data_IF_395389297222
#
_entry.id   IF_395389297222
#
_cell.length_a   1.000
_cell.length_b   1.000
_cell.length_c   1.000
_cell.angle_alpha   90.00
_cell.angle_beta   90.00
_cell.angle_gamma   90.00
#
_symmetry.space_group_name_H-M   'P 1'
#
loop_
_entity.id
_entity.type
_entity.pdbx_description
1 polymer ?
#
# COMPACT_ATOMS: atom_id res chain seq x y z
N UNK A 1 4.30 -22.24 -6.06
CA UNK A 1 4.12 -20.89 -7.42
C UNK A 1 5.34 -20.62 -7.28
N UNK A 2 6.30 -20.71 -8.53
CA UNK A 2 7.37 -20.21 -8.86
C UNK A 2 7.26 -18.37 -8.11
N UNK A 3 7.92 -18.11 -7.22
CA UNK A 3 7.60 -16.84 -6.87
C UNK A 3 8.42 -15.85 -8.30
N UNK A 4 9.97 -15.79 -8.40
CA UNK A 4 10.48 -15.75 -9.26
C UNK A 4 9.85 -15.30 -10.63
N UNK A 5 9.14 -16.16 -11.11
CA UNK A 5 8.86 -16.51 -12.43
C UNK A 5 7.44 -15.35 -12.42
N UNK A 6 6.75 -15.52 -11.44
CA UNK A 6 5.16 -14.82 -10.90
C UNK A 6 5.32 -13.19 -11.11
N UNK A 7 6.55 -12.90 -10.16
CA UNK A 7 6.89 -11.19 -9.67
C UNK A 7 7.64 -10.76 -11.09
N UNK A 8 8.37 -11.78 -12.27
CA UNK A 8 8.42 -11.40 -13.46
C UNK A 8 7.36 -10.99 -14.40
N UNK A 9 6.48 -12.39 -14.70
CA UNK A 9 5.25 -12.00 -15.32
C UNK A 9 4.39 -10.65 -14.73
N UNK A 10 4.38 -10.40 -13.42
CA UNK A 10 3.73 -8.96 -13.07
C UNK A 10 3.90 -7.80 -13.00
N UNK A 11 5.21 -7.53 -12.99
CA UNK A 11 5.98 -6.29 -13.38
C UNK A 11 6.05 -6.16 -15.10
N UNK A 12 6.24 -7.41 -15.54
CA UNK A 12 5.80 -7.49 -17.12
C UNK A 12 4.43 -6.49 -17.16
N UNK A 13 3.31 -7.10 -16.94
CA UNK A 13 2.62 -6.87 -16.74
C UNK A 13 1.59 -4.94 -16.48
N UNK A 14 2.66 -5.00 -15.61
CA UNK A 14 2.93 -3.69 -14.80
C UNK A 14 2.75 -2.55 -15.78
N UNK A 15 4.27 -2.98 -16.41
CA UNK A 15 4.72 -1.98 -16.99
C UNK A 15 4.67 -1.83 -18.35
N UNK A 16 3.48 -2.70 -19.07
CA UNK A 16 3.06 -3.24 -20.28
C UNK A 16 1.74 -2.22 -20.27
N UNK A 17 0.99 -2.19 -18.97
CA UNK A 17 -0.14 -1.48 -19.49
C UNK A 17 -0.22 -0.17 -18.70
N UNK A 18 1.19 0.31 -18.11
CA UNK A 18 1.62 1.60 -17.75
C UNK A 18 1.89 1.78 -19.53
N UNK A 19 2.54 1.48 -20.02
CA UNK A 19 3.05 1.84 -21.73
C UNK A 19 1.84 2.56 -22.60
N UNK A 20 1.13 1.48 -22.33
CA UNK A 20 0.06 1.55 -23.50
C UNK A 20 -0.79 2.75 -23.00
N UNK A 21 -1.24 2.73 -21.34
CA UNK A 21 -1.63 4.17 -20.64
C UNK A 21 -1.30 5.56 -21.19
N UNK A 22 0.32 5.26 -20.90
CA UNK A 22 1.03 6.48 -21.26
C UNK A 22 1.23 6.98 -22.78
N UNK A 23 1.26 5.93 -23.79
CA UNK A 23 1.43 6.30 -24.73
C UNK A 23 3.15 6.07 -25.86
N UNK A 24 4.10 5.95 -24.28
CA UNK A 24 5.58 5.75 -24.37
C UNK A 24 6.20 4.79 -24.26
N UNK A 25 7.42 3.93 -24.15
CA UNK A 25 8.02 3.38 -23.16
C UNK A 25 8.62 3.87 -21.90
N UNK A 26 8.61 2.70 -20.78
CA UNK A 26 8.87 3.22 -19.98
C UNK A 26 10.43 2.15 -19.30
N UNK A 27 11.01 2.83 -18.63
CA UNK A 27 12.66 2.51 -18.42
C UNK A 27 12.25 1.12 -17.71
N UNK A 28 12.83 -0.11 -18.11
CA UNK A 28 12.88 -1.49 -17.37
C UNK A 28 13.07 -1.48 -16.15
N UNK A 29 13.72 -0.58 -15.59
CA UNK A 29 14.16 -0.68 -14.37
C UNK A 29 13.45 0.42 -13.42
N UNK A 30 12.64 1.15 -13.60
CA UNK A 30 11.74 2.32 -13.33
C UNK A 30 11.26 1.56 -12.05
N UNK A 31 10.98 2.47 -11.06
CA UNK A 31 10.71 1.59 -9.07
C UNK A 31 9.31 2.10 -9.51
N UNK A 32 8.32 0.22 -9.33
CA UNK A 32 7.34 0.20 -9.09
C UNK A 32 6.77 0.36 -7.38
N UNK A 33 5.83 1.81 -7.62
CA UNK A 33 5.33 1.62 -5.93
C UNK A 33 3.93 1.52 -6.12
N UNK A 34 2.98 1.32 -4.82
CA UNK A 34 1.55 0.99 -5.28
C UNK A 34 1.11 1.30 -3.56
N UNK A 35 -0.13 1.74 -3.86
CA UNK A 35 -1.33 1.59 -2.53
C UNK A 35 -2.43 0.92 -3.46
N UNK A 36 -3.04 0.34 -2.31
CA UNK A 36 -4.45 -0.44 -2.35
C UNK A 36 -5.50 -0.36 -1.55
N UNK A 37 -6.65 -0.75 -1.58
CA UNK A 37 -7.69 -0.73 -0.59
C UNK A 37 -8.87 -0.51 -0.51
N UNK A 38 -9.73 0.11 0.20
CA UNK A 38 -11.37 0.76 -0.03
C UNK A 38 -11.01 2.01 -0.93
N UNK A 39 -11.85 2.82 -1.32
CA UNK A 39 -12.01 4.23 -1.41
C UNK A 39 -12.21 5.54 -0.74
N UNK A 40 -11.55 4.89 0.71
CA UNK A 40 -11.28 5.97 1.51
C UNK A 40 -10.83 6.95 1.35
N UNK A 41 -10.52 7.97 0.94
CA UNK A 41 -9.82 9.19 0.27
C UNK A 41 -8.68 9.62 1.45
N UNK A 42 -9.17 9.70 2.81
CA UNK A 42 -8.56 10.69 3.87
C UNK A 42 -7.82 9.19 5.00
N UNK A 43 -9.22 8.08 5.07
CA UNK A 43 -8.78 7.18 6.07
C UNK A 43 -7.32 6.54 5.41
N UNK A 44 -7.39 6.16 4.42
CA UNK A 44 -6.49 5.55 3.68
C UNK A 44 -5.30 5.86 3.13
N UNK A 45 -4.82 7.08 3.60
CA UNK A 45 -4.02 8.45 3.76
C UNK A 45 -3.95 8.39 1.82
N UNK A 46 -4.76 8.48 0.81
CA UNK A 46 -4.77 8.57 -0.54
C UNK A 46 -3.88 9.85 -0.81
N UNK A 47 -4.84 10.95 -0.29
CA UNK A 47 -4.57 12.31 -0.76
C UNK A 47 -2.95 12.30 -0.32
N UNK A 48 -2.59 11.91 0.88
CA UNK A 48 -1.18 11.79 1.60
C UNK A 48 -0.28 11.25 0.41
N UNK A 49 -0.65 9.87 -0.29
CA UNK A 49 0.27 8.98 -1.23
C UNK A 49 0.69 10.28 -2.07
N UNK A 50 -0.98 10.91 -2.71
CA UNK A 50 -0.40 11.77 -3.74
C UNK A 50 0.33 12.66 -3.91
N UNK A 51 0.29 13.59 -2.19
CA UNK A 51 1.17 14.62 -1.46
C UNK A 51 2.54 14.19 -1.85
N UNK A 52 2.85 12.86 -1.61
CA UNK A 52 3.98 12.12 -1.06
C UNK A 52 4.74 12.03 -2.42
N UNK A 53 3.86 11.55 -3.68
CA UNK A 53 4.35 11.63 -5.14
C UNK A 53 4.62 13.08 -6.37
N UNK A 54 3.97 13.98 -5.70
CA UNK A 54 4.24 15.65 -5.74
C UNK A 54 5.53 15.94 -5.56
N UNK A 55 5.80 15.93 -3.73
CA UNK A 55 7.21 16.07 -3.19
C UNK A 55 8.22 15.48 -3.69
N UNK A 56 7.96 14.11 -4.30
CA UNK A 56 8.83 13.20 -4.89
C UNK A 56 9.31 13.93 -6.28
N UNK A 57 8.24 14.11 -7.28
CA UNK A 57 8.51 14.71 -8.36
C UNK A 57 9.34 15.68 -8.63
N UNK A 58 9.32 16.76 -7.68
CA UNK A 58 9.99 17.90 -7.14
C UNK A 58 11.02 17.78 -7.05
N UNK A 59 11.73 16.70 -6.47
CA UNK A 59 13.30 16.49 -6.06
C UNK A 59 14.13 16.49 -7.40
N UNK A 60 14.77 17.50 -7.38
CA UNK A 60 15.88 17.47 -8.53
C UNK A 60 17.32 16.74 -8.21
N UNK A 61 17.25 15.75 -7.64
CA UNK A 61 18.10 14.75 -7.67
C UNK A 61 17.64 13.33 -8.11
N UNK A 62 16.08 13.51 -8.63
CA UNK A 62 15.90 12.08 -8.83
C UNK A 62 15.95 11.52 -10.44
N UNK A 63 16.52 10.78 -10.63
CA UNK A 63 17.29 10.48 -11.88
C UNK A 63 16.81 9.31 -12.39
N UNK A 64 16.26 7.97 -11.32
CA UNK A 64 15.79 6.85 -11.87
C UNK A 64 13.54 7.23 -11.75
N UNK A 65 12.92 6.69 -13.30
CA UNK A 65 11.39 6.75 -13.16
C UNK A 65 11.05 6.44 -12.15
N UNK A 66 9.41 6.39 -11.64
CA UNK A 66 9.02 6.23 -10.41
C UNK A 66 7.68 5.77 -11.10
N UNK A 67 6.65 4.99 -11.16
CA UNK A 67 5.59 4.73 -11.94
C UNK A 67 5.05 4.04 -10.61
N UNK A 68 3.71 4.84 -10.06
CA UNK A 68 2.89 4.91 -8.59
C UNK A 68 1.33 4.11 -9.49
N UNK A 69 1.31 3.38 -8.71
CA UNK A 69 -0.32 2.81 -8.90
C UNK A 69 -1.06 2.64 -7.76
N UNK A 70 -2.33 3.10 -8.68
CA UNK A 70 -3.06 3.26 -6.89
C UNK A 70 -4.17 2.47 -7.61
N UNK A 71 -4.55 1.59 -6.82
CA UNK A 71 -5.12 0.13 -6.80
C UNK A 71 -6.17 0.40 -5.90
N UNK A 72 -7.27 0.94 -6.55
CA UNK A 72 -8.29 1.44 -5.53
C UNK A 72 -9.49 1.65 -6.44
N UNK A 73 -10.45 0.12 -6.12
CA UNK A 73 -11.77 0.04 -6.50
C UNK A 73 -12.04 1.72 -6.66
N UNK A 74 -13.00 1.77 -7.66
CA UNK A 74 -14.23 3.05 -7.76
C UNK A 74 -15.29 2.70 -8.64
N UNK A 75 -16.52 3.69 -9.07
CA UNK A 75 -17.48 3.80 -9.76
C UNK A 75 -16.88 3.69 -10.94
N UNK A 76 -17.34 2.46 -11.35
CA UNK A 76 -16.77 2.59 -13.32
C UNK A 76 -17.61 1.90 -14.18
N UNK A 77 -17.70 2.40 -15.43
CA UNK A 77 -18.40 1.81 -16.94
C UNK A 77 -17.57 0.41 -17.49
N UNK A 78 -16.13 0.33 -17.08
CA UNK A 78 -15.78 -0.36 -17.34
C UNK A 78 -14.08 0.31 -18.15
N UNK A 79 -13.68 -1.77 -18.72
CA UNK A 79 -11.95 -1.42 -19.00
C UNK A 79 -12.39 -0.31 -20.37
N UNK A 80 -11.28 1.11 -20.51
CA UNK A 80 -11.22 2.13 -21.22
C UNK A 80 -10.39 1.15 -22.45
N UNK A 81 -11.41 2.02 -24.09
CA UNK A 81 -11.41 1.67 -24.70
C UNK A 81 -10.10 2.54 -25.68
N UNK A 82 -10.31 3.62 -25.05
CA UNK A 82 -9.31 4.46 -25.56
C UNK A 82 -8.62 5.39 -24.13
N UNK A 83 -7.23 5.57 -24.85
CA UNK A 83 -5.94 5.72 -23.61
C UNK A 83 -6.06 7.10 -23.96
N UNK A 84 -6.39 8.43 -24.69
CA UNK A 84 -6.43 9.27 -25.03
C UNK A 84 -6.65 10.43 -24.48
N UNK A 85 -7.77 10.41 -23.07
CA UNK A 85 -8.74 11.01 -22.75
C UNK A 85 -8.86 11.68 -21.24
N UNK A 86 -7.43 10.65 -20.79
CA UNK A 86 -7.28 10.77 -19.16
C UNK A 86 -6.21 10.32 -18.38
N UNK A 87 -5.16 11.13 -18.68
CA UNK A 87 -3.46 10.57 -18.27
C UNK A 87 -3.49 9.51 -17.38
N UNK A 88 -4.15 9.41 -16.69
CA UNK A 88 -3.90 8.87 -15.40
C UNK A 88 -4.72 7.57 -15.12
N UNK A 89 -5.88 7.18 -15.42
CA UNK A 89 -7.19 5.77 -15.16
C UNK A 89 -6.68 4.81 -16.67
N UNK A 90 -6.91 3.35 -15.80
CA UNK A 90 -7.42 2.57 -16.63
C UNK A 90 -8.47 2.03 -16.96
N UNK A 91 -9.55 2.48 -15.80
CA UNK A 91 -10.65 2.24 -16.63
C UNK A 91 -12.11 3.57 -16.52
N UNK A 92 -13.00 3.74 -17.51
CA UNK A 92 -13.62 4.85 -17.31
C UNK A 92 -14.40 4.84 -16.16
N UNK A 93 -14.13 6.17 -15.37
CA UNK A 93 -15.22 6.23 -14.44
C UNK A 93 -16.47 6.97 -14.81
N UNK A 94 -17.16 6.84 -13.71
CA UNK A 94 -18.70 7.23 -14.03
C UNK A 94 -18.70 8.35 -14.28
N UNK A 95 -18.04 8.80 -12.59
CA UNK A 95 -17.81 10.58 -12.58
C UNK A 95 -16.85 11.10 -12.75
N UNK A 96 -16.05 11.18 -13.48
CA UNK A 96 -14.79 11.73 -13.09
C UNK A 96 -13.98 13.21 -13.27
N UNK A 97 -15.22 14.08 -12.99
CA UNK A 97 -14.95 15.58 -12.81
C UNK A 97 -15.38 15.49 -11.28
N UNK A 98 -15.77 14.88 -10.60
CA UNK A 98 -15.72 14.92 -9.16
C UNK A 98 -14.87 13.84 -8.59
N UNK A 99 -13.95 12.92 -9.15
CA UNK A 99 -13.24 12.17 -8.70
C UNK A 99 -11.83 12.48 -7.67
N UNK A 100 -12.02 11.93 -6.27
CA UNK A 100 -11.47 13.06 -5.69
C UNK A 100 -9.44 12.59 -6.32
N UNK A 101 -9.35 11.21 -6.52
CA UNK A 101 -7.88 11.31 -7.18
C UNK A 101 -7.83 12.05 -8.21
N UNK A 102 -8.06 12.39 -9.01
CA UNK A 102 -8.32 12.29 -10.53
C UNK A 102 -8.16 13.99 -10.14
N UNK A 103 -9.46 15.00 -9.52
CA UNK A 103 -9.24 15.83 -9.07
C UNK A 103 -7.38 16.57 -8.40
N UNK A 104 -7.07 15.41 -7.72
CA UNK A 104 -5.76 15.58 -6.83
C UNK A 104 -4.85 15.93 -8.11
N UNK A 105 -4.68 15.27 -8.86
CA UNK A 105 -3.79 14.83 -10.15
C UNK A 105 -3.98 16.07 -10.83
N UNK A 106 -5.08 16.61 -11.07
CA UNK A 106 -4.95 17.76 -11.86
C UNK A 106 -4.74 18.74 -11.43
N UNK A 107 -4.77 18.61 -10.09
CA UNK A 107 -4.38 20.22 -9.04
C UNK A 107 -2.99 20.48 -9.01
N UNK A 108 -2.81 19.09 -8.58
CA UNK A 108 -1.17 19.48 -8.70
C UNK A 108 -0.32 19.32 -9.77
N UNK A 109 -0.65 19.07 -11.33
CA UNK A 109 -0.45 19.66 -12.52
C UNK A 109 0.41 18.62 -12.91
N UNK A 110 -0.33 17.11 -12.44
CA UNK A 110 0.62 15.82 -13.15
C UNK A 110 -0.16 15.65 -14.58
N UNK A 111 1.16 15.46 -15.81
CA UNK A 111 0.84 15.30 -16.42
C UNK A 111 0.71 14.23 -16.85
N UNK A 112 2.06 13.27 -16.98
CA UNK A 112 2.19 12.05 -17.56
C UNK A 112 3.17 11.88 -18.75
N UNK A 113 3.44 13.47 -19.01
CA UNK A 113 4.51 13.77 -20.08
C UNK A 113 5.80 12.90 -19.95
N UNK A 114 6.67 12.20 -21.22
CA UNK A 114 7.80 11.52 -20.67
C UNK A 114 8.58 11.95 -20.18
N UNK A 115 8.63 13.50 -20.05
CA UNK A 115 10.10 14.09 -18.92
C UNK A 115 9.82 14.46 -17.71
N UNK A 116 8.62 13.88 -17.43
CA UNK A 116 8.42 13.82 -15.79
C UNK A 116 8.90 12.21 -15.17
N UNK A 117 9.65 12.26 -14.27
CA UNK A 117 10.29 10.93 -13.62
C UNK A 117 8.95 10.31 -12.76
N UNK A 118 8.26 10.79 -12.03
CA UNK A 118 7.17 10.43 -11.78
C UNK A 118 5.80 10.57 -12.19
N UNK A 119 5.13 9.41 -12.87
CA UNK A 119 4.30 8.58 -13.40
C UNK A 119 2.91 8.15 -12.47
N UNK A 120 1.79 8.29 -12.97
CA UNK A 120 0.59 8.02 -11.97
C UNK A 120 -0.16 7.37 -12.65
N UNK A 121 -0.78 5.98 -12.46
CA UNK A 121 -1.22 4.88 -13.34
C UNK A 121 -2.62 4.89 -12.09
N UNK A 122 -3.96 5.35 -12.01
CA UNK A 122 -5.24 4.80 -11.51
C UNK A 122 -5.76 3.71 -11.92
N UNK A 123 -6.01 2.79 -11.04
CA UNK A 123 -6.78 0.98 -11.04
C UNK A 123 -8.25 1.51 -10.27
N UNK A 124 -9.13 2.11 -10.92
CA UNK A 124 -10.31 2.41 -10.25
C UNK A 124 -11.40 0.46 -10.38
N UNK A 125 -10.62 -0.11 -10.38
CA UNK A 125 -11.14 -1.62 -10.45
C UNK A 125 -10.63 -2.94 -9.14
N UNK A 126 -11.61 -3.90 -9.25
CA UNK A 126 -11.03 -4.80 -8.72
C UNK A 126 -10.72 -5.87 -9.72
N UNK A 127 -8.67 -6.05 -8.65
CA UNK A 127 -8.26 -7.07 -9.55
C UNK A 127 -8.56 -8.30 -9.19
N UNK A 128 -9.86 -9.33 -9.92
CA UNK A 128 -10.17 -10.48 -9.63
C UNK A 128 -9.82 -11.61 -11.16
N UNK A 129 -8.94 -11.32 -11.72
CA UNK A 129 -8.19 -12.21 -13.00
C UNK A 129 -9.52 -11.29 -14.39
N UNK A 130 -10.51 -10.30 -14.02
CA UNK A 130 -11.46 -10.17 -15.10
C UNK A 130 -11.61 -9.18 -15.41
N UNK A 131 -10.85 -7.68 -14.89
CA UNK A 131 -11.09 -6.31 -15.11
C UNK A 131 -11.36 -5.70 -16.16
N UNK A 132 -10.52 -6.69 -17.30
CA UNK A 132 -10.15 -6.11 -18.57
C UNK A 132 -9.17 -5.60 -19.24
N UNK A 133 -8.71 -5.16 -18.33
CA UNK A 133 -6.83 -4.33 -18.67
C UNK A 133 -5.86 -5.35 -18.10
N UNK A 134 -6.18 -5.69 -16.69
CA UNK A 134 -4.76 -6.80 -16.22
C UNK A 134 -5.12 -8.16 -16.43
N UNK A 135 -6.79 -8.61 -16.26
CA UNK A 135 -7.00 -10.01 -16.17
C UNK A 135 -6.19 -10.66 -14.89
N UNK A 136 -5.46 -10.11 -14.11
CA UNK A 136 -4.89 -10.96 -13.33
C UNK A 136 -5.57 -10.61 -11.92
N UNK A 137 -5.26 -11.28 -10.83
CA UNK A 137 -5.50 -11.20 -9.67
C UNK A 137 -4.46 -10.16 -9.00
N UNK A 138 -5.29 -9.59 -7.79
CA UNK A 138 -4.79 -8.70 -6.62
C UNK A 138 -3.27 -9.33 -6.14
N UNK A 139 -3.64 -10.63 -5.94
CA UNK A 139 -2.03 -10.47 -5.07
C UNK A 139 -1.00 -11.23 -5.98
N UNK A 140 -1.39 -11.64 -7.55
CA UNK A 140 -0.55 -12.07 -8.44
C UNK A 140 0.19 -10.62 -8.98
N UNK A 141 -0.61 -9.72 -8.72
CA UNK A 141 -0.14 -8.00 -9.61
C UNK A 141 1.05 -7.70 -8.19
N UNK A 142 -0.15 -7.70 -6.99
CA UNK A 142 0.98 -6.72 -6.11
C UNK A 142 2.54 -7.59 -5.63
N UNK A 143 2.87 -8.72 -6.44
CA UNK A 143 4.37 -9.25 -6.41
C UNK A 143 5.00 -8.45 -7.18
N UNK A 144 4.56 -7.78 -8.24
CA UNK A 144 5.47 -6.93 -9.01
C UNK A 144 5.77 -5.47 -8.64
N UNK A 145 5.00 -5.03 -7.81
CA UNK A 145 5.56 -3.68 -7.42
C UNK A 145 7.25 -4.34 -6.35
N UNK A 146 7.67 -3.04 -6.48
CA UNK A 146 9.06 -3.05 -5.60
C UNK A 146 8.97 -2.43 -4.36
N UNK A 147 7.70 -1.30 -3.95
CA UNK A 147 7.39 -1.01 -2.51
C UNK A 147 6.08 -0.83 -2.44
N UNK A 148 4.97 -0.79 -1.29
CA UNK A 148 3.68 -0.41 -1.13
C UNK A 148 3.85 0.94 -0.25
N UNK A 149 3.23 1.58 -0.31
CA UNK A 149 2.72 2.62 1.11
C UNK A 149 1.50 2.66 1.11
N UNK A 150 1.24 2.85 2.65
CA UNK A 150 -0.10 2.74 3.42
C UNK A 150 -0.29 3.76 3.85
N UNK A 151 -0.29 5.08 4.02
CA UNK A 151 -0.37 6.00 5.22
C UNK A 151 -1.27 6.17 5.65
N UNK A 152 -1.82 5.46 6.49
CA UNK A 152 -3.54 5.41 6.72
C UNK A 152 -3.68 6.23 7.83
N UNK A 153 -4.51 7.02 7.79
CA UNK A 153 -5.17 8.15 9.08
C UNK A 153 -6.07 7.43 10.11
N UNK A 154 -6.76 6.33 9.44
CA UNK A 154 -7.88 5.51 10.43
C UNK A 154 -7.83 4.17 9.56
N UNK A 155 -6.95 3.18 10.55
CA UNK A 155 -6.49 1.85 10.26
C UNK A 155 -6.94 0.82 11.18
N UNK A 156 -7.71 0.25 12.17
CA UNK A 156 -7.87 -0.45 13.22
C UNK A 156 -6.80 -1.49 13.37
N UNK A 157 -6.38 -2.17 11.77
CA UNK A 157 -5.14 -3.35 11.78
C UNK A 157 -4.37 -2.60 10.30
N UNK A 158 -5.00 -3.24 9.29
CA UNK A 158 -4.15 -2.59 8.03
C UNK A 158 -3.51 -4.20 7.82
N UNK A 159 -4.68 -4.67 7.07
CA UNK A 159 -4.50 -6.04 6.08
C UNK A 159 -3.86 -5.75 4.88
N UNK A 160 -3.69 -4.81 4.46
CA UNK A 160 -3.09 -4.24 3.32
C UNK A 160 -1.62 -4.11 3.49
N UNK A 161 -1.19 -3.05 4.26
CA UNK A 161 0.55 -3.74 4.86
C UNK A 161 1.00 -4.72 5.02
N UNK A 162 0.09 -5.33 5.64
CA UNK A 162 0.27 -6.87 6.43
C UNK A 162 0.89 -7.90 5.09
N UNK A 163 -0.70 -7.78 4.12
CA UNK A 163 -0.36 -9.11 2.97
C UNK A 163 1.01 -7.95 2.21
N UNK A 164 1.08 -6.96 1.71
CA UNK A 164 2.38 -6.66 1.06
C UNK A 164 3.54 -7.22 1.62
N UNK A 165 3.84 -6.98 3.15
CA UNK A 165 5.24 -7.58 3.60
C UNK A 165 5.17 -9.24 3.53
N UNK A 166 3.95 -10.01 3.32
CA UNK A 166 3.85 -11.33 3.77
C UNK A 166 3.97 -11.54 1.91
N UNK A 167 4.20 -10.98 0.98
CA UNK A 167 4.22 -11.14 -0.39
C UNK A 167 5.81 -10.26 -0.82
N UNK A 168 6.55 -10.37 0.30
CA UNK A 168 8.14 -9.57 0.20
C UNK A 168 7.93 -8.22 -0.46
N UNK A 169 6.92 -7.62 -0.27
CA UNK A 169 7.42 -6.27 -0.73
C UNK A 169 7.80 -4.95 0.30
N UNK A 170 8.91 -4.63 0.83
CA UNK A 170 8.85 -3.48 1.68
C UNK A 170 7.95 -2.30 1.29
N UNK A 171 7.51 -1.76 2.47
CA UNK A 171 5.97 -1.28 2.52
C UNK A 171 6.32 -0.18 3.83
N UNK A 172 5.88 1.24 3.53
CA UNK A 172 6.06 1.73 4.01
C UNK A 172 4.47 2.37 4.92
N UNK A 173 4.03 2.52 6.10
CA UNK A 173 2.60 2.94 7.02
C UNK A 173 3.25 3.65 7.90
N UNK A 174 2.08 4.31 8.89
CA UNK A 174 2.02 5.16 9.91
C UNK A 174 2.22 4.45 11.08
N UNK A 175 1.92 5.33 12.04
CA UNK A 175 1.94 5.26 13.51
C UNK A 175 0.20 5.06 13.76
N UNK A 176 -0.46 5.35 12.91
CA UNK A 176 -1.73 5.44 13.55
C UNK A 176 -2.53 3.82 12.73
N UNK A 177 -1.78 2.85 11.87
CA UNK A 177 -2.37 1.84 11.44
C UNK A 177 -1.50 0.97 13.02
N UNK A 178 -3.16 -0.32 12.68
CA UNK A 178 -2.58 -1.01 14.14
C UNK A 178 -1.68 -2.31 13.87
N UNK A 179 -1.39 -2.63 12.45
CA UNK A 179 -0.25 -3.31 11.72
C UNK A 179 1.07 -2.13 11.61
N UNK A 180 0.79 -1.04 11.62
CA UNK A 180 2.31 -0.01 12.08
C UNK A 180 2.57 -0.05 13.32
N UNK A 181 1.49 0.22 14.17
CA UNK A 181 2.26 -0.16 15.91
C UNK A 181 2.85 -1.44 16.24
N UNK A 182 1.80 -2.70 15.10
CA UNK A 182 2.41 -3.98 15.82
C UNK A 182 3.94 -4.23 15.02
N UNK A 183 4.31 -3.58 14.16
CA UNK A 183 5.81 -3.80 13.05
C UNK A 183 6.80 -2.85 14.33
N UNK A 184 6.45 -1.77 14.71
CA UNK A 184 7.23 -1.06 15.36
C UNK A 184 7.74 -1.89 16.46
N UNK A 185 6.59 -2.71 17.57
CA UNK A 185 6.86 -3.61 18.09
C UNK A 185 8.08 -4.34 17.77
N UNK A 186 8.12 -4.85 16.63
CA UNK A 186 8.65 -6.37 16.57
C UNK A 186 10.01 -6.13 15.56
N UNK A 187 10.52 -4.66 15.14
CA UNK A 187 11.79 -4.79 14.71
C UNK A 187 12.09 -3.77 13.98
N UNK A 188 11.00 -2.52 14.30
CA UNK A 188 11.29 -1.24 13.22
C UNK A 188 11.80 -0.32 14.78
N UNK A 189 12.95 -0.51 14.51
CA UNK A 189 14.23 0.21 15.60
C UNK A 189 15.18 1.59 14.82
N UNK A 190 15.17 1.21 13.57
CA UNK A 190 15.86 1.90 12.99
C UNK A 190 14.93 3.00 11.74
N UNK A 191 14.88 3.99 11.94
CA UNK A 191 14.61 4.59 10.54
C UNK A 191 14.58 4.67 8.89
N UNK A 192 14.02 4.21 8.27
CA UNK A 192 13.72 3.32 7.05
C UNK A 192 13.46 2.06 6.81
N UNK A 193 13.31 1.78 5.42
CA UNK A 193 13.12 0.18 5.29
C UNK A 193 13.86 -1.03 5.60
N UNK A 194 14.93 -0.32 7.06
CA UNK A 194 15.75 -1.77 6.66
C UNK A 194 15.58 -2.98 7.38
N UNK A 195 14.61 -2.87 8.10
CA UNK A 195 13.64 -4.50 8.44
C UNK A 195 12.47 -4.68 7.57
N UNK A 196 12.38 -3.80 6.49
CA UNK A 196 11.43 -4.04 5.49
C UNK A 196 10.22 -3.68 6.19
N UNK A 197 10.17 -2.55 6.99
CA UNK A 197 8.61 -1.60 7.26
C UNK A 197 9.28 -0.44 7.95
N UNK A 198 8.92 0.60 6.90
CA UNK A 198 8.80 2.22 7.80
C UNK A 198 7.61 2.72 8.12
N UNK A 199 8.00 2.79 9.46
CA UNK A 199 6.99 3.25 10.00
C UNK A 199 6.43 4.72 10.57
N UNK A 200 6.20 5.58 9.42
CA UNK A 200 6.21 7.00 9.75
C UNK A 200 5.29 7.21 10.45
N UNK A 201 5.51 8.41 11.64
CA UNK A 201 5.06 8.95 12.77
C UNK A 201 4.04 9.60 11.92
N UNK A 202 2.43 9.87 12.16
CA UNK A 202 1.25 10.81 12.08
C UNK A 202 0.50 10.80 13.11
N UNK A 203 0.10 12.41 12.97
CA UNK A 203 -0.84 12.68 14.01
C UNK A 203 -2.07 13.96 12.97
N UNK A 204 -2.49 14.16 13.64
CA UNK A 204 -3.58 15.25 13.03
C UNK A 204 -3.27 16.64 12.09
N UNK A 205 -1.94 16.89 12.72
CA UNK A 205 -1.01 18.73 11.99
C UNK A 205 -0.33 17.92 11.04
N UNK A 206 0.30 17.08 10.87
CA UNK A 206 1.97 16.77 10.24
C UNK A 206 1.82 16.37 8.99
N UNK A 207 0.68 16.43 8.40
CA UNK A 207 0.43 15.71 6.71
C UNK A 207 1.16 16.16 6.12
N UNK A 208 2.01 17.10 5.78
CA UNK A 208 3.02 17.67 4.93
C UNK A 208 4.52 17.17 5.20
N UNK A 209 4.63 16.88 6.25
CA UNK A 209 5.94 16.11 7.08
C UNK A 209 5.84 14.86 7.01
N UNK A 210 4.92 13.80 7.17
CA UNK A 210 4.56 12.31 6.54
C UNK A 210 4.60 12.11 4.95
N UNK A 211 4.00 13.57 4.21
CA UNK A 211 4.10 13.31 2.59
C UNK A 211 5.74 13.79 2.19
N UNK A 212 6.33 14.31 3.14
CA UNK A 212 7.99 14.94 2.84
C UNK A 212 8.62 13.18 3.56
N UNK A 213 8.13 12.77 4.03
CA UNK A 213 9.26 11.53 4.85
C UNK A 213 8.74 10.34 3.83
N UNK A 214 7.65 9.96 3.49
CA UNK A 214 7.39 8.86 2.24
C UNK A 214 8.25 9.86 0.91
N UNK A 215 8.46 10.80 0.72
CA UNK A 215 8.91 11.21 -0.76
C UNK A 215 10.13 10.88 -0.62
N UNK A 216 11.05 11.17 0.74
CA UNK A 216 12.66 10.85 0.66
C UNK A 216 12.94 9.16 1.01
N UNK A 217 11.69 8.63 1.93
CA UNK A 217 12.05 7.04 2.08
C UNK A 217 12.19 6.65 0.20
N UNK A 218 11.42 7.09 -0.40
CA UNK A 218 10.86 6.50 -1.58
C UNK A 218 12.01 6.69 -2.42
N UNK A 219 12.92 7.98 -2.70
CA UNK A 219 13.94 8.33 -3.83
C UNK A 219 15.06 7.47 -2.75
N UNK A 220 14.91 7.03 -1.52
CA UNK A 220 16.61 6.62 -0.81
C UNK A 220 16.36 5.09 -1.28
N UNK A 221 15.32 4.58 -2.05
CA UNK A 221 14.58 2.93 -2.55
C UNK A 221 15.36 3.24 -3.82
N UNK A 222 14.94 4.25 -4.34
CA UNK A 222 15.77 4.53 -5.91
C UNK A 222 17.06 4.04 -6.14
N UNK A 223 17.99 5.07 -4.78
CA UNK A 223 19.18 4.72 -4.90
C UNK A 223 19.46 3.26 -4.87
N UNK A 224 18.97 2.15 -3.99
CA UNK A 224 19.42 1.07 -3.78
C UNK A 224 19.79 -0.01 -4.71
N UNK A 225 20.46 -0.93 -4.62
CA UNK A 225 21.20 -1.62 -5.36
C UNK A 225 20.10 -2.61 -5.07
N UNK A 226 20.51 -3.84 -6.09
CA UNK A 226 19.59 -5.25 -6.73
C UNK A 226 19.63 -5.88 -5.32
N UNK A 227 21.11 -5.87 -4.80
CA UNK A 227 21.15 -6.76 -3.72
C UNK A 227 20.44 -6.21 -2.28
N UNK A 228 20.46 -4.77 -2.23
CA UNK A 228 20.01 -4.35 -1.17
C UNK A 228 19.03 -4.16 -1.12
N UNK A 229 17.87 -4.34 -2.61
CA UNK A 229 16.52 -4.35 -2.43
C UNK A 229 16.06 -5.71 -2.08
N UNK A 230 16.67 -6.81 -2.55
CA UNK A 230 16.52 -8.47 -1.95
C UNK A 230 16.81 -8.57 -0.82
N UNK A 231 17.64 -7.61 -0.15
CA UNK A 231 17.90 -7.61 1.97
C UNK A 231 16.19 -7.30 1.92
N UNK A 232 15.87 -6.29 2.01
CA UNK A 232 14.81 -5.64 2.69
C UNK A 232 13.48 -6.40 2.12
N UNK A 233 13.49 -7.15 0.73
CA UNK A 233 12.48 -7.99 0.33
C UNK A 233 12.19 -9.33 1.37
N UNK A 234 13.48 -9.56 1.60
CA UNK A 234 13.85 -11.13 2.60
C UNK A 234 13.51 -10.05 4.54
N UNK A 235 13.54 -9.17 4.89
CA UNK A 235 13.69 -8.46 5.73
C UNK A 235 12.06 -8.45 6.32
N UNK A 236 10.87 -8.18 5.44
CA UNK A 236 9.66 -7.95 4.85
C UNK A 236 8.83 -9.23 4.83
N UNK A 237 9.14 -10.21 4.53
CA UNK A 237 8.86 -11.63 4.45
C UNK A 237 9.64 -12.24 6.03
N UNK A 238 10.56 -12.14 6.96
CA UNK A 238 10.75 -12.41 8.24
C UNK A 238 9.82 -11.74 8.94
N UNK A 239 9.14 -10.35 9.19
CA UNK A 239 8.70 -9.69 9.67
C UNK A 239 7.25 -10.46 9.50
N UNK A 240 6.43 -10.76 8.09
CA UNK A 240 5.56 -11.10 8.02
C UNK A 240 5.19 -12.32 9.18
N UNK A 241 6.30 -13.40 9.17
CA UNK A 241 6.12 -14.19 9.82
C UNK A 241 5.93 -14.30 10.78
N UNK A 242 5.93 -13.64 11.60
CA UNK A 242 5.80 -13.39 13.18
C UNK A 242 4.52 -12.80 13.40
N UNK A 243 3.78 -12.28 12.33
CA UNK A 243 2.55 -12.21 12.23
C UNK A 243 1.24 -12.93 11.78
N UNK A 244 1.95 -14.19 12.07
CA UNK A 244 0.97 -15.62 11.20
C UNK A 244 0.65 -16.25 12.63
N UNK A 245 -1.14 -16.50 12.41
CA UNK A 245 -1.81 -17.04 13.63
C UNK A 245 -1.49 -17.95 14.53
N UNK A 246 -0.59 -18.59 14.05
CA UNK A 246 0.25 -19.64 14.28
C UNK A 246 1.14 -18.86 16.35
N UNK A 247 1.17 -17.97 16.10
CA UNK A 247 2.02 -16.19 16.85
C UNK A 247 0.42 -15.86 17.25
N UNK A 248 -0.29 -15.63 17.16
CA UNK A 248 -1.54 -14.64 17.59
C UNK A 248 -2.26 -15.44 18.33
N UNK A 249 -2.82 -16.66 18.19
CA UNK A 249 -3.50 -17.41 18.72
C UNK A 249 -3.24 -17.69 20.20
N UNK A 250 -2.29 -17.21 21.25
CA UNK A 250 -2.22 -17.28 22.27
C UNK A 250 -3.12 -16.43 22.61
N UNK A 251 -2.84 -14.69 22.12
CA UNK A 251 -3.62 -13.80 22.97
C UNK A 251 -5.21 -14.44 23.11
N UNK A 252 -6.06 -15.13 22.06
CA UNK A 252 -7.45 -15.89 22.04
C UNK A 252 -7.37 -16.40 23.42
N UNK A 253 -6.15 -17.55 23.23
CA UNK A 253 -6.55 -18.69 24.42
C UNK A 253 -6.32 -17.91 25.78
N UNK A 254 -5.40 -17.06 26.07
CA UNK A 254 -5.82 -15.79 27.19
C UNK A 254 -6.88 -15.41 27.62
N UNK A 255 -7.42 -14.60 26.49
CA UNK A 255 -8.60 -14.13 26.31
C UNK A 255 -9.93 -14.94 27.07
N UNK A 256 -9.85 -16.52 26.33
CA UNK A 256 -10.68 -17.29 26.84
C UNK A 256 -10.47 -18.29 28.17
N UNK A 257 -8.97 -18.04 28.61
CA UNK A 257 -8.91 -18.77 30.01
C UNK A 257 -9.67 -17.45 31.04
N UNK A 258 -9.22 -15.77 30.93
CA UNK A 258 -9.51 -14.98 31.48
C UNK A 258 -11.39 -14.53 31.76
N UNK A 259 -11.93 -14.98 31.20
CA UNK A 259 -13.76 -15.22 30.57
C UNK A 259 -14.02 -16.76 31.58
N UNK A 260 -13.10 -17.76 31.32
CA UNK A 260 -13.61 -18.97 31.60
C UNK A 260 -13.40 -18.52 33.46
N UNK A 261 -12.16 -17.79 33.67
CA UNK A 261 -11.86 -17.61 35.68
C UNK A 261 -13.15 -16.68 35.92
N UNK A 262 -13.17 -15.69 35.07
CA UNK A 262 -14.37 -14.90 35.75
C UNK A 262 -15.70 -15.23 35.71
N UNK A 263 -16.01 -16.37 34.86
CA UNK A 263 -17.00 -16.99 34.61
C UNK A 263 -17.10 -17.84 36.32
N UNK A 264 -15.85 -18.67 36.58
CA UNK A 264 -15.84 -19.35 38.09
C UNK A 264 -16.30 -19.15 38.96
N UNK A 265 -15.41 -17.57 39.08
CA UNK A 265 -15.82 -16.31 40.31
C UNK A 265 -17.53 -16.07 40.62
N UNK A 266 -17.69 -15.88 39.68
CA UNK A 266 -19.29 -15.42 39.25
C UNK A 266 -20.25 -16.44 39.94
N UNK A 267 -19.91 -17.52 39.40
CA UNK A 267 -20.35 -18.56 40.13
C UNK A 267 -20.57 -19.48 41.06
N UNK A 268 -19.06 -18.89 41.58
CA UNK A 268 -19.00 -19.72 43.18
C UNK A 268 -19.15 -18.72 44.30
N UNK A 269 -20.33 -17.71 43.80
CA UNK A 269 -20.70 -16.72 45.00
C UNK A 269 -22.20 -16.98 45.02
N UNK A 270 -22.86 -17.57 46.04
CA UNK A 270 -23.86 -17.94 46.36
C UNK A 270 -24.79 -16.81 46.02
N UNK A 271 -26.26 -17.05 45.11
CA UNK A 271 -26.94 -15.67 44.66
C UNK A 271 -27.55 -15.94 45.85
N UNK A 272 -27.05 -14.63 46.13
CA UNK A 272 -28.29 -13.87 47.41
C UNK A 272 -29.44 -13.83 47.00
N UNK A 273 -30.84 -14.46 47.11
CA UNK A 273 -32.19 -14.27 46.97
C UNK A 273 -32.35 -13.29 48.33
N UNK A 274 -32.88 -12.15 47.74
CA UNK A 274 -33.38 -11.20 48.89
C UNK A 274 -34.50 -11.68 48.69
N UNK A 275 -35.12 -12.57 50.40
CA UNK A 275 -36.21 -13.11 50.98
C UNK A 275 -37.16 -11.61 50.51
N UNK A 276 -38.01 -11.55 50.50
CA UNK A 276 -38.87 -10.96 50.80
C UNK A 276 -39.68 -10.43 52.06
#
# INVERSE_FOLDING_TARGET
>A
MNYRRTRKKARETLLSVAEKLLGYSVHPDALLVGISGRYEYKNKGIDVFIDALDALHKMPQLSKDVVAFIMIPAWIKGPRKDFKSALYTTHQLQDVENDKIVNHLKYLGFSNSEDERVKVIFVPSYLNGSDGIFNTDYYNLLIGLDVSVFPSYYEPWGYTPHESVAFSIPTITTTLAGFGVWAKKNGDIWKGLADGVEVIYRDDDNHREVAEEIATTLYDFTLKSIDQVNVLKKMAAELSDKADWAHFITYYKEAYCKALHNSFIRLSKPARYKAD
#
